data_IF_996894638074
#
_entry.id   IF_996894638074
#
_cell.length_a   1.000
_cell.length_b   1.000
_cell.length_c   1.000
_cell.angle_alpha   90.00
_cell.angle_beta   90.00
_cell.angle_gamma   90.00
#
_symmetry.space_group_name_H-M   'P 1'
#
loop_
_entity.id
_entity.type
_entity.pdbx_description
1 polymer ?
#
# COMPACT_ATOMS: atom_id res chain seq x y z
N UNK A 1 -1.93 0.41 -31.36
CA UNK A 1 -2.52 -0.87 -30.09
C UNK A 1 -2.65 -1.85 -31.03
N UNK A 2 -2.67 -3.17 -30.04
CA UNK A 2 -2.79 -4.37 -30.60
C UNK A 2 -4.50 -4.45 -29.61
N UNK A 3 -5.48 -4.89 -30.57
CA UNK A 3 -7.09 -4.77 -30.25
C UNK A 3 -7.63 -6.38 -29.93
N UNK A 4 -8.31 -6.50 -28.30
CA UNK A 4 -8.80 -7.67 -28.63
C UNK A 4 -9.57 -8.69 -30.08
N UNK A 5 -8.71 -9.63 -29.87
CA UNK A 5 -9.36 -10.27 -31.26
C UNK A 5 -11.01 -11.08 -31.04
N UNK A 6 -11.78 -11.28 -32.18
CA UNK A 6 -12.77 -11.71 -31.71
C UNK A 6 -13.16 -12.82 -30.45
N UNK A 7 -12.37 -13.98 -30.82
CA UNK A 7 -11.96 -15.13 -29.97
C UNK A 7 -11.61 -14.60 -28.79
N UNK A 8 -10.93 -13.77 -28.23
CA UNK A 8 -10.58 -13.60 -26.76
C UNK A 8 -12.10 -12.53 -26.43
N UNK A 9 -12.68 -11.94 -27.36
CA UNK A 9 -13.86 -11.03 -26.72
C UNK A 9 -14.82 -12.08 -26.13
N UNK A 10 -15.16 -13.18 -27.15
CA UNK A 10 -16.17 -14.27 -27.18
C UNK A 10 -15.68 -15.17 -25.25
N UNK A 11 -14.23 -15.67 -25.28
CA UNK A 11 -13.62 -15.67 -24.22
C UNK A 11 -13.84 -15.52 -23.19
N UNK A 12 -13.83 -14.03 -22.90
CA UNK A 12 -14.30 -12.95 -21.97
C UNK A 12 -15.64 -13.12 -21.76
N UNK A 13 -16.60 -13.02 -22.59
CA UNK A 13 -17.70 -12.97 -22.48
C UNK A 13 -18.67 -14.07 -21.68
N UNK A 14 -17.84 -15.57 -22.59
CA UNK A 14 -18.53 -16.59 -21.92
C UNK A 14 -17.73 -16.95 -20.12
N UNK A 15 -16.79 -16.68 -19.79
CA UNK A 15 -16.17 -16.68 -18.46
C UNK A 15 -16.91 -16.46 -17.59
N UNK A 16 -17.57 -14.98 -17.89
CA UNK A 16 -18.04 -14.12 -17.24
C UNK A 16 -19.79 -14.16 -17.01
N UNK A 17 -20.23 -14.72 -17.92
CA UNK A 17 -21.67 -15.80 -18.20
C UNK A 17 -21.66 -16.85 -17.14
N UNK A 18 -20.34 -17.52 -16.62
CA UNK A 18 -20.40 -18.21 -16.27
C UNK A 18 -20.45 -19.95 -17.18
N UNK A 19 -20.95 -19.52 -18.27
CA UNK A 19 -20.60 -20.56 -19.32
C UNK A 19 -19.44 -21.51 -19.82
N UNK A 20 -19.26 -22.91 -19.36
CA UNK A 20 -18.59 -23.52 -20.15
C UNK A 20 -18.57 -24.09 -21.30
N UNK A 21 -17.74 -24.35 -22.51
CA UNK A 21 -17.64 -24.16 -23.64
C UNK A 21 -18.50 -25.29 -24.25
N UNK A 22 -18.54 -26.33 -23.71
CA UNK A 22 -19.55 -27.51 -23.99
C UNK A 22 -21.15 -26.72 -23.86
N UNK A 23 -21.74 -26.00 -23.02
CA UNK A 23 -22.90 -24.77 -23.09
C UNK A 23 -22.56 -24.01 -24.03
N UNK A 24 -21.61 -23.01 -23.95
CA UNK A 24 -21.61 -21.98 -25.09
C UNK A 24 -21.56 -22.95 -26.61
N UNK A 25 -20.78 -23.79 -26.92
CA UNK A 25 -21.03 -24.58 -28.41
C UNK A 25 -22.28 -25.44 -28.20
N UNK A 26 -23.05 -25.56 -27.44
CA UNK A 26 -24.13 -25.71 -27.98
C UNK A 26 -25.02 -24.88 -28.21
N UNK A 27 -25.16 -23.49 -27.85
CA UNK A 27 -25.79 -22.10 -28.10
C UNK A 27 -25.48 -21.65 -29.53
N UNK A 28 -24.37 -21.70 -29.48
CA UNK A 28 -23.39 -21.84 -31.09
C UNK A 28 -24.23 -22.92 -31.83
N UNK A 29 -24.53 -24.14 -32.01
CA UNK A 29 -24.76 -25.37 -32.48
C UNK A 29 -23.01 -25.53 -32.97
N UNK A 30 -22.49 -25.90 -32.06
CA UNK A 30 -20.74 -26.36 -32.16
C UNK A 30 -20.34 -27.07 -31.04
N UNK A 31 -19.52 -27.68 -31.32
CA UNK A 31 -18.59 -28.49 -30.07
C UNK A 31 -17.75 -27.74 -29.30
N UNK A 32 -17.63 -28.30 -28.58
CA UNK A 32 -16.41 -27.59 -26.92
C UNK A 32 -15.11 -26.92 -27.54
N UNK A 33 -14.53 -28.25 -28.79
CA UNK A 33 -13.50 -28.12 -29.52
C UNK A 33 -13.48 -26.89 -30.62
N UNK A 34 -14.33 -26.86 -31.27
CA UNK A 34 -14.89 -25.51 -31.82
C UNK A 34 -14.81 -24.12 -31.21
N UNK A 35 -15.21 -23.91 -30.15
CA UNK A 35 -15.34 -22.69 -29.19
C UNK A 35 -14.08 -22.12 -28.59
N UNK A 36 -12.85 -23.63 -27.84
CA UNK A 36 -11.58 -23.40 -27.86
C UNK A 36 -10.86 -22.80 -29.27
N UNK A 37 -10.69 -23.44 -30.05
CA UNK A 37 -10.16 -23.00 -31.50
C UNK A 37 -10.69 -21.67 -32.00
N UNK A 38 -11.60 -21.44 -31.74
CA UNK A 38 -12.16 -19.74 -32.06
C UNK A 38 -11.95 -18.82 -30.76
N UNK A 39 -11.93 -19.28 -30.14
CA UNK A 39 -11.18 -18.72 -28.79
C UNK A 39 -9.85 -18.40 -28.67
N UNK A 40 -8.86 -19.29 -29.50
CA UNK A 40 -7.58 -19.12 -29.53
C UNK A 40 -7.64 -18.51 -30.32
N UNK A 41 -8.48 -17.89 -31.71
CA UNK A 41 -8.38 -17.27 -33.25
C UNK A 41 -7.84 -18.25 -34.28
N UNK A 42 -7.80 -19.72 -33.99
CA UNK A 42 -7.35 -20.54 -34.81
C UNK A 42 -8.21 -21.29 -35.68
N UNK A 43 -9.93 -20.49 -35.52
CA UNK A 43 -10.81 -20.69 -36.37
C UNK A 43 -11.97 -19.59 -36.27
N UNK A 44 -12.68 -19.15 -36.91
CA UNK A 44 -13.99 -18.29 -36.80
C UNK A 44 -15.24 -19.00 -36.74
N UNK A 45 -16.41 -18.81 -35.96
CA UNK A 45 -17.65 -18.76 -35.98
C UNK A 45 -18.26 -18.64 -37.81
N UNK A 46 -18.83 -19.37 -37.81
CA UNK A 46 -19.99 -19.53 -39.44
C UNK A 46 -20.97 -17.53 -39.13
N UNK A 47 -21.45 -17.12 -39.72
CA UNK A 47 -22.17 -16.01 -39.52
C UNK A 47 -23.36 -16.68 -38.98
N UNK A 48 -24.06 -17.79 -39.33
CA UNK A 48 -25.23 -18.54 -38.66
C UNK A 48 -25.23 -19.00 -37.05
N UNK A 49 -23.85 -19.53 -36.70
CA UNK A 49 -23.18 -19.36 -35.77
C UNK A 49 -23.26 -18.28 -34.75
N UNK A 50 -22.89 -17.08 -35.20
CA UNK A 50 -23.02 -16.15 -34.60
C UNK A 50 -24.35 -15.14 -34.63
N UNK A 51 -25.02 -15.25 -35.36
CA UNK A 51 -26.58 -14.81 -35.30
C UNK A 51 -27.03 -15.83 -34.09
N UNK A 52 -26.53 -16.90 -33.90
CA UNK A 52 -26.98 -17.54 -33.06
C UNK A 52 -26.82 -17.20 -31.44
N UNK A 53 -26.06 -17.07 -31.61
CA UNK A 53 -25.08 -16.57 -29.94
C UNK A 53 -25.79 -14.94 -29.58
N UNK A 54 -25.39 -14.20 -30.40
CA UNK A 54 -26.04 -12.86 -30.59
C UNK A 54 -27.83 -13.03 -30.13
N UNK A 55 -28.30 -13.87 -30.79
CA UNK A 55 -29.75 -14.53 -30.41
C UNK A 55 -30.16 -14.51 -28.80
N UNK A 56 -29.45 -15.74 -28.74
CA UNK A 56 -29.23 -16.50 -27.06
C UNK A 56 -28.41 -15.96 -26.07
N UNK A 57 -27.48 -15.58 -26.67
CA UNK A 57 -27.12 -14.13 -25.30
C UNK A 57 -27.56 -12.45 -25.64
N UNK A 58 -28.71 -13.13 -26.21
CA UNK A 58 -28.91 -11.31 -26.15
C UNK A 58 -28.03 -10.23 -26.41
N UNK A 59 -26.93 -10.45 -27.64
CA UNK A 59 -26.56 -9.89 -27.52
C UNK A 59 -26.69 -8.92 -29.35
N UNK A 60 -27.63 -9.07 -29.40
CA UNK A 60 -28.46 -8.29 -30.42
C UNK A 60 -27.91 -6.72 -30.38
N UNK A 61 -27.03 -6.28 -31.16
CA UNK A 61 -26.72 -4.55 -30.51
C UNK A 61 -25.40 -4.23 -29.67
N UNK A 62 -24.59 -5.48 -30.37
CA UNK A 62 -22.93 -5.43 -30.11
C UNK A 62 -22.09 -4.59 -31.38
N UNK A 63 -21.57 -3.40 -31.10
CA UNK A 63 -21.26 -2.82 -30.00
C UNK A 63 -22.31 -2.42 -29.42
N UNK A 64 -22.08 -2.09 -27.92
CA UNK A 64 -23.74 -1.70 -27.00
C UNK A 64 -23.59 0.00 -27.58
N UNK A 65 -24.87 0.77 -28.23
CA UNK A 65 -24.59 2.27 -28.16
C UNK A 65 -23.71 2.80 -27.38
N UNK A 66 -23.78 4.01 -27.58
CA UNK A 66 -22.76 4.95 -27.04
C UNK A 66 -23.14 5.30 -25.36
N UNK A 67 -24.81 5.42 -25.91
CA UNK A 67 -25.54 5.39 -24.50
C UNK A 67 -25.63 4.32 -23.71
N UNK A 68 -25.43 3.56 -24.13
CA UNK A 68 -26.63 2.18 -23.61
C UNK A 68 -24.49 2.15 -22.18
N UNK A 69 -23.36 2.00 -23.46
CA UNK A 69 -21.85 2.25 -22.83
C UNK A 69 -22.07 3.04 -21.50
N UNK A 70 -22.16 4.39 -21.67
CA UNK A 70 -22.46 5.53 -20.71
C UNK A 70 -23.18 4.85 -19.16
N UNK A 71 -24.21 4.14 -19.59
CA UNK A 71 -25.17 3.86 -18.11
C UNK A 71 -24.37 2.91 -17.79
N UNK A 72 -24.16 2.02 -18.78
CA UNK A 72 -22.79 0.84 -17.55
C UNK A 72 -21.62 1.23 -16.83
N UNK A 73 -21.41 2.03 -17.41
CA UNK A 73 -19.77 2.52 -16.89
C UNK A 73 -20.95 3.44 -15.40
N UNK A 74 -21.58 4.18 -15.59
CA UNK A 74 -21.97 4.75 -14.73
C UNK A 74 -22.65 3.83 -13.53
N UNK A 75 -22.84 2.72 -13.66
CA UNK A 75 -23.13 1.54 -12.70
C UNK A 75 -21.90 1.32 -11.92
N UNK A 76 -20.81 0.95 -13.24
CA UNK A 76 -20.00 0.36 -12.42
C UNK A 76 -18.70 1.03 -11.60
N UNK A 77 -18.79 2.68 -12.07
CA UNK A 77 -18.48 3.71 -11.00
C UNK A 77 -19.22 3.62 -9.94
N UNK A 78 -20.55 4.11 -9.88
CA UNK A 78 -20.75 3.59 -8.48
C UNK A 78 -20.27 2.52 -7.58
N UNK A 79 -20.98 1.31 -8.07
CA UNK A 79 -19.94 0.23 -7.75
C UNK A 79 -18.99 0.56 -7.23
N UNK A 80 -17.67 0.74 -7.69
CA UNK A 80 -16.74 0.72 -7.15
C UNK A 80 -16.29 2.03 -6.33
N UNK A 81 -17.55 3.14 -6.09
CA UNK A 81 -17.07 4.69 -5.26
C UNK A 81 -18.15 4.07 -3.49
N UNK A 82 -19.01 3.18 -3.75
CA UNK A 82 -19.42 2.16 -2.49
C UNK A 82 -18.32 1.38 -1.94
N UNK A 83 -17.45 0.74 -2.67
CA UNK A 83 -15.91 0.39 -2.00
C UNK A 83 -14.91 0.87 -1.56
N UNK A 84 -14.80 2.02 -2.50
CA UNK A 84 -14.07 3.47 -1.97
C UNK A 84 -14.24 3.87 -0.97
N UNK A 85 -15.75 4.17 -0.24
CA UNK A 85 -16.05 4.55 1.06
C UNK A 85 -16.75 3.71 2.03
N UNK A 86 -15.86 2.53 1.57
CA UNK A 86 -16.42 1.58 2.49
C UNK A 86 -17.47 1.25 3.08
N UNK A 87 -18.15 1.57 2.40
CA UNK A 87 -19.92 1.10 2.21
C UNK A 87 -20.13 0.01 1.36
N UNK A 88 -19.21 -1.32 2.18
CA UNK A 88 -19.58 -2.87 1.22
C UNK A 88 -20.25 -3.46 1.47
N UNK A 89 -21.71 -3.03 2.32
CA UNK A 89 -22.95 -3.83 2.13
C UNK A 89 -23.79 -2.89 0.49
N UNK A 90 -23.78 -2.03 0.62
CA UNK A 90 -24.47 -1.17 -0.91
C UNK A 90 -23.38 -1.45 -1.99
N UNK A 91 -22.74 -1.73 -1.92
CA UNK A 91 -21.04 -2.04 -2.73
C UNK A 91 -21.58 -3.75 -3.19
N UNK A 92 -21.91 -4.55 -2.13
CA UNK A 92 -22.59 -6.31 -2.43
C UNK A 92 -23.83 -6.58 -2.69
N UNK A 93 -24.56 -5.49 -3.20
CA UNK A 93 -26.10 -5.57 -3.40
C UNK A 93 -26.18 -5.35 -4.58
N UNK A 94 -25.11 -4.08 -4.87
CA UNK A 94 -24.92 -4.11 -6.64
C UNK A 94 -24.06 -5.15 -7.38
N UNK A 95 -23.06 -5.41 -6.13
CA UNK A 95 -22.45 -7.06 -7.13
C UNK A 95 -23.07 -8.04 -7.71
N UNK A 96 -24.02 -8.50 -6.63
CA UNK A 96 -25.19 -9.43 -6.72
C UNK A 96 -26.21 -9.32 -7.34
N UNK A 97 -26.32 -7.89 -7.98
CA UNK A 97 -27.38 -7.26 -9.01
C UNK A 97 -26.74 -7.80 -10.26
N UNK A 98 -25.83 -7.40 -10.41
CA UNK A 98 -24.81 -7.80 -11.86
C UNK A 98 -24.65 -9.14 -11.76
N UNK A 99 -24.29 -9.70 -10.88
CA UNK A 99 -23.97 -10.98 -10.91
C UNK A 99 -24.71 -12.14 -11.38
N UNK A 100 -26.20 -11.62 -10.59
CA UNK A 100 -27.76 -12.33 -10.88
C UNK A 100 -28.69 -12.19 -12.06
N UNK A 101 -28.09 -10.53 -12.61
CA UNK A 101 -28.59 -10.42 -13.63
C UNK A 101 -27.84 -11.50 -14.79
N UNK A 102 -28.53 -12.27 -15.23
CA UNK A 102 -28.30 -12.84 -16.83
C UNK A 102 -28.58 -11.69 -17.81
N UNK A 103 -29.01 -10.67 -17.09
CA UNK A 103 -29.15 -9.39 -17.93
C UNK A 103 -27.70 -8.29 -17.30
N UNK A 104 -26.77 -8.88 -17.00
CA UNK A 104 -25.95 -7.96 -18.00
C UNK A 104 -25.89 -8.33 -19.17
N UNK A 105 -26.82 -7.23 -19.93
CA UNK A 105 -26.72 -7.34 -21.18
C UNK A 105 -25.21 -7.83 -21.84
N UNK A 106 -25.34 -8.05 -23.02
CA UNK A 106 -23.72 -8.57 -22.83
C UNK A 106 -23.03 -6.90 -23.04
N UNK A 107 -22.11 -7.33 -22.41
CA UNK A 107 -20.98 -5.84 -22.20
C UNK A 107 -20.11 -6.25 -23.06
N UNK A 108 -19.85 -4.91 -23.57
CA UNK A 108 -18.43 -4.91 -24.67
C UNK A 108 -17.25 -5.59 -23.78
N UNK A 109 -16.41 -6.56 -24.36
CA UNK A 109 -15.50 -7.05 -23.26
C UNK A 109 -14.81 -6.10 -22.69
N UNK A 110 -14.23 -5.05 -22.99
CA UNK A 110 -13.68 -4.09 -21.91
C UNK A 110 -14.43 -3.78 -20.99
N UNK A 111 -15.80 -3.48 -21.15
CA UNK A 111 -16.37 -3.54 -20.00
C UNK A 111 -16.44 -4.13 -18.78
N UNK A 112 -16.71 -6.09 -19.30
CA UNK A 112 -16.06 -7.17 -18.38
C UNK A 112 -15.08 -6.75 -17.72
N UNK A 113 -13.45 -6.40 -18.94
CA UNK A 113 -12.85 -6.29 -17.59
C UNK A 113 -12.77 -5.40 -16.43
N UNK A 114 -13.39 -4.38 -17.00
CA UNK A 114 -13.63 -3.33 -16.48
C UNK A 114 -14.01 -3.58 -14.85
N UNK A 115 -15.52 -4.36 -14.71
CA UNK A 115 -15.77 -5.05 -13.83
C UNK A 115 -14.99 -5.69 -12.93
N UNK A 116 -14.46 -6.76 -13.79
CA UNK A 116 -13.34 -7.72 -13.02
C UNK A 116 -12.39 -6.68 -12.05
N UNK A 117 -12.21 -5.32 -12.27
CA UNK A 117 -11.02 -5.13 -12.04
C UNK A 117 -11.74 -4.08 -10.58
N UNK A 118 -12.82 -4.19 -10.85
CA UNK A 118 -14.01 -3.67 -9.68
C UNK A 118 -14.20 -4.63 -8.50
N UNK A 119 -14.44 -5.87 -9.12
CA UNK A 119 -14.33 -7.00 -8.38
C UNK A 119 -13.42 -7.32 -7.58
N UNK A 120 -12.44 -7.10 -8.04
CA UNK A 120 -10.75 -7.49 -7.69
C UNK A 120 -11.02 -6.18 -6.22
N UNK A 121 -11.30 -4.84 -6.37
CA UNK A 121 -11.15 -4.26 -5.33
C UNK A 121 -11.89 -4.30 -4.06
N UNK A 122 -13.12 -4.76 -4.34
CA UNK A 122 -14.01 -5.45 -3.34
C UNK A 122 -13.51 -6.30 -2.78
N UNK A 123 -13.06 -7.14 -3.42
CA UNK A 123 -12.20 -8.68 -2.50
C UNK A 123 -11.00 -8.16 -1.79
N UNK A 124 -10.01 -7.15 -2.19
CA UNK A 124 -9.50 -6.46 -1.76
C UNK A 124 -9.71 -5.71 -0.36
N UNK A 125 -11.08 -5.15 -0.74
CA UNK A 125 -11.56 -4.38 1.28
C UNK A 125 -12.24 -4.98 1.73
N UNK A 126 -12.56 -6.36 1.34
CA UNK A 126 -13.32 -7.48 2.12
C UNK A 126 -11.67 -8.27 2.92
N UNK A 127 -10.64 -8.14 2.21
CA UNK A 127 -9.39 -8.87 3.03
C UNK A 127 -9.15 -10.44 2.10
N UNK A 128 -10.42 -10.54 1.65
CA UNK A 128 -10.11 -11.99 0.45
C UNK A 128 -9.29 -12.05 -0.70
N UNK A 129 -8.16 -11.71 -0.36
CA UNK A 129 -6.59 -11.01 -1.34
C UNK A 129 -6.56 -12.70 -2.45
N UNK A 130 -6.60 -13.85 -2.36
CA UNK A 130 -6.47 -14.61 -3.18
C UNK A 130 -7.48 -14.82 -4.38
N UNK A 131 -8.77 -14.48 -3.60
CA UNK A 131 -9.62 -14.04 -4.65
C UNK A 131 -9.97 -12.96 -5.59
N UNK A 132 -9.02 -12.21 -5.04
CA UNK A 132 -9.00 -10.39 -6.07
C UNK A 132 -7.79 -10.97 -6.91
N UNK A 133 -6.57 -11.56 -6.59
CA UNK A 133 -5.65 -12.10 -7.32
C UNK A 133 -5.94 -12.95 -8.37
N UNK A 134 -6.86 -14.10 -8.69
CA UNK A 134 -7.50 -14.65 -9.02
C UNK A 134 -8.07 -13.85 -10.20
N UNK A 135 -8.97 -12.87 -10.01
CA UNK A 135 -9.56 -12.14 -10.98
C UNK A 135 -9.10 -11.00 -11.66
N UNK A 136 -7.71 -10.83 -11.06
CA UNK A 136 -6.29 -9.77 -11.76
C UNK A 136 -5.90 -10.76 -12.55
N UNK A 137 -5.24 -11.70 -12.26
CA UNK A 137 -4.45 -13.34 -13.25
C UNK A 137 -5.56 -13.52 -14.40
N UNK A 138 -6.63 -13.78 -14.47
CA UNK A 138 -7.96 -14.17 -15.75
C UNK A 138 -7.79 -12.43 -16.30
N UNK A 139 -7.59 -11.36 -16.18
CA UNK A 139 -7.19 -10.33 -16.57
C UNK A 139 -5.89 -9.85 -17.36
N UNK A 140 -4.95 -10.24 -16.98
CA UNK A 140 -3.53 -10.33 -17.44
C UNK A 140 -3.31 -10.12 -19.02
N UNK A 141 -3.56 -11.37 -19.49
CA UNK A 141 -3.33 -11.45 -20.82
C UNK A 141 -4.07 -10.71 -22.03
N UNK A 142 -4.92 -9.53 -21.19
CA UNK A 142 -6.07 -8.87 -21.69
C UNK A 142 -4.88 -7.27 -21.79
N UNK A 143 -4.19 -7.06 -21.03
CA UNK A 143 -4.34 -6.20 -20.50
C UNK A 143 -3.07 -4.92 -21.62
N UNK A 144 -2.51 -5.71 -22.60
CA UNK A 144 -2.00 -4.94 -23.74
C UNK A 144 -2.91 -5.16 -25.10
N UNK A 145 -3.96 -5.58 -25.14
CA UNK A 145 -5.17 -5.34 -26.17
C UNK A 145 -6.03 -4.97 -25.58
N UNK A 146 -6.69 -4.29 -24.27
CA UNK A 146 -7.43 -2.97 -23.83
C UNK A 146 -7.05 -1.68 -23.96
N UNK A 147 -8.16 -0.89 -23.61
CA UNK A 147 -8.17 0.22 -23.13
C UNK A 147 -7.25 1.13 -22.33
N UNK A 148 -7.09 1.86 -22.37
CA UNK A 148 -5.99 2.65 -21.27
C UNK A 148 -6.37 2.44 -20.02
N UNK A 149 -7.86 2.89 -19.52
CA UNK A 149 -9.07 2.71 -18.59
C UNK A 149 -8.90 1.15 -17.92
N UNK A 150 -8.81 0.41 -18.40
CA UNK A 150 -8.99 -1.06 -17.92
C UNK A 150 -7.35 -0.98 -17.41
N UNK A 151 -6.12 -0.45 -18.63
CA UNK A 151 -4.66 -1.06 -18.27
C UNK A 151 -4.75 0.05 -16.95
N UNK A 152 -5.45 1.00 -16.34
CA UNK A 152 -5.07 1.64 -15.80
C UNK A 152 -5.78 1.12 -14.19
N UNK A 153 -6.78 0.49 -14.32
CA UNK A 153 -7.47 0.09 -13.10
C UNK A 153 -7.03 -1.41 -12.82
N UNK A 154 -6.59 -2.21 -13.82
CA UNK A 154 -5.79 -3.28 -13.18
C UNK A 154 -4.90 -2.72 -12.65
N UNK A 155 -3.83 -1.87 -13.34
CA UNK A 155 -2.24 -1.40 -12.25
C UNK A 155 -2.45 -1.20 -10.93
N UNK A 156 -3.92 -0.48 -11.05
CA UNK A 156 -4.16 0.33 -9.31
C UNK A 156 -4.72 -0.61 -8.72
N UNK A 157 -5.35 -2.00 -9.08
CA UNK A 157 -5.82 -2.86 -8.50
C UNK A 157 -4.88 -3.79 -7.79
N UNK A 158 -3.66 -4.21 -9.00
CA UNK A 158 -2.26 -5.11 -8.86
C UNK A 158 -1.83 -4.27 -7.34
N UNK A 159 -1.67 -2.79 -7.78
CA UNK A 159 -0.89 -2.24 -6.28
C UNK A 159 -1.44 -2.12 -5.35
N UNK A 160 -3.21 -2.33 -5.36
CA UNK A 160 -3.33 -2.01 -3.96
C UNK A 160 -3.28 -3.40 -3.38
N UNK A 161 -3.79 -4.48 -4.33
CA UNK A 161 -3.32 -5.63 -3.58
C UNK A 161 -1.52 -6.16 -3.08
N UNK A 162 -0.83 -5.52 -3.76
CA UNK A 162 0.46 -5.86 -2.73
C UNK A 162 0.59 -4.78 -1.92
N UNK A 163 0.44 -3.86 -1.74
CA UNK A 163 0.15 -2.93 -0.60
C UNK A 163 -0.66 -3.70 0.46
N UNK A 164 -2.03 -4.27 0.45
CA UNK A 164 -2.90 -4.65 1.82
C UNK A 164 -2.32 -6.41 2.04
N UNK A 165 -1.10 -6.76 1.22
CA UNK A 165 -0.66 -7.89 1.14
C UNK A 165 0.79 -7.84 2.37
N UNK A 166 1.06 -6.30 2.07
CA UNK A 166 2.30 -5.87 2.89
C UNK A 166 3.48 -5.62 1.98
N UNK A 167 3.57 -6.58 0.17
CA UNK A 167 4.40 -6.56 -0.54
C UNK A 167 3.96 -4.84 -1.30
N UNK A 168 5.39 -3.80 -0.71
CA UNK A 168 5.06 -2.46 -1.24
C UNK A 168 5.47 -2.49 -2.07
N UNK A 169 7.20 -3.05 -2.50
CA UNK A 169 7.75 -3.32 -3.74
C UNK A 169 7.09 -2.97 -5.12
N UNK A 170 6.41 -4.54 -4.62
CA UNK A 170 5.71 -4.72 -5.60
C UNK A 170 4.44 -4.06 -6.51
N UNK A 171 3.78 -3.52 -5.11
CA UNK A 171 2.70 -2.53 -4.63
C UNK A 171 3.38 -1.34 -5.83
N UNK A 172 3.80 -0.73 -5.25
CA UNK A 172 4.66 0.67 -5.74
C UNK A 172 5.22 -0.01 -7.13
N UNK A 173 5.72 -0.83 -7.82
CA UNK A 173 5.48 -0.92 -9.29
C UNK A 173 4.40 -1.20 -9.80
N UNK A 174 3.51 -1.51 -9.36
CA UNK A 174 2.15 -1.31 -10.33
C UNK A 174 1.53 0.14 -10.07
N UNK A 175 1.33 0.51 -8.81
CA UNK A 175 1.09 2.04 -8.40
C UNK A 175 1.58 3.00 -9.60
N UNK A 176 2.88 2.55 -9.99
CA UNK A 176 3.69 3.41 -10.81
C UNK A 176 3.17 3.61 -12.45
N UNK A 177 3.11 1.98 -12.46
CA UNK A 177 2.49 1.79 -13.92
C UNK A 177 1.26 2.42 -14.42
N UNK A 178 0.67 2.77 -13.06
CA UNK A 178 -0.55 3.41 -13.04
C UNK A 178 -0.66 4.99 -13.29
N UNK A 179 0.04 5.26 -12.69
CA UNK A 179 0.73 6.53 -12.79
C UNK A 179 0.96 7.33 -14.23
N UNK A 180 1.49 6.13 -14.73
CA UNK A 180 2.08 6.42 -15.87
C UNK A 180 1.00 6.80 -17.29
N UNK A 181 0.43 5.55 -17.18
CA UNK A 181 -1.17 5.66 -17.70
C UNK A 181 -1.68 6.84 -17.54
N UNK A 182 -1.61 7.55 -16.16
CA UNK A 182 -3.09 8.70 -16.11
C UNK A 182 -2.14 9.83 -16.50
N UNK A 183 -0.85 9.93 -16.40
CA UNK A 183 0.16 11.23 -17.26
C UNK A 183 -0.23 11.39 -18.61
N UNK A 184 -0.45 10.40 -19.02
CA UNK A 184 -0.67 10.16 -20.69
C UNK A 184 -1.94 10.20 -21.40
N UNK A 185 -2.81 10.09 -19.82
CA UNK A 185 -4.59 10.33 -20.50
C UNK A 185 -5.26 11.09 -19.49
N UNK A 186 -5.09 12.62 -19.63
CA UNK A 186 -5.79 13.33 -18.98
C UNK A 186 -7.30 12.92 -18.71
N UNK A 187 -7.76 12.19 -19.27
CA UNK A 187 -9.50 11.94 -19.55
C UNK A 187 -10.03 10.96 -18.44
N UNK A 188 -9.31 10.31 -17.63
CA UNK A 188 -9.35 9.60 -16.05
C UNK A 188 -9.79 10.98 -15.04
N UNK A 189 -11.10 10.36 -14.10
CA UNK A 189 -11.60 11.07 -13.44
C UNK A 189 -10.53 11.68 -12.37
N UNK A 190 -11.09 13.19 -11.84
CA UNK A 190 -9.83 13.69 -11.29
C UNK A 190 -9.75 13.46 -9.75
N UNK A 191 -10.93 12.56 -9.43
CA UNK A 191 -10.66 11.53 -7.97
C UNK A 191 -10.01 10.73 -7.89
N UNK A 192 -9.69 10.04 -9.24
CA UNK A 192 -9.07 8.98 -9.57
C UNK A 192 -6.89 9.60 -9.19
N UNK A 193 -6.99 10.29 -9.60
CA UNK A 193 -5.57 10.84 -9.78
C UNK A 193 -4.96 10.85 -8.16
N UNK A 194 -5.64 11.84 -7.40
CA UNK A 194 -5.91 11.90 -5.83
C UNK A 194 -5.57 10.54 -4.73
N UNK A 195 -6.39 9.38 -5.00
CA UNK A 195 -6.09 8.65 -4.55
C UNK A 195 -5.06 7.63 -4.75
N UNK A 196 -4.47 7.42 -6.34
CA UNK A 196 -3.32 7.02 -6.71
C UNK A 196 -2.36 7.58 -6.10
N UNK A 197 -1.72 9.21 -5.86
CA UNK A 197 -1.37 9.72 -5.55
C UNK A 197 -1.13 9.22 -4.04
N UNK A 198 -2.28 9.39 -3.30
CA UNK A 198 -2.26 9.22 -1.91
C UNK A 198 -1.80 7.74 -2.01
N UNK A 199 -1.76 6.71 -2.51
CA UNK A 199 -1.13 5.05 -2.77
C UNK A 199 0.04 4.88 -2.68
N UNK A 200 0.63 5.80 -3.69
CA UNK A 200 1.90 6.21 -4.16
C UNK A 200 2.42 6.80 -2.46
N UNK A 201 2.46 7.69 -2.31
CA UNK A 201 2.68 8.52 -1.26
C UNK A 201 2.61 7.76 0.15
N UNK A 202 1.95 6.68 0.36
CA UNK A 202 1.58 5.62 1.36
C UNK A 202 3.08 4.53 1.01
N UNK A 203 2.89 3.68 0.35
CA UNK A 203 3.43 3.04 -0.41
C UNK A 203 5.17 3.58 0.02
N UNK A 204 5.21 4.31 -1.17
CA UNK A 204 6.76 4.99 -0.41
C UNK A 204 7.35 5.52 0.29
N UNK A 205 6.67 5.94 1.41
CA UNK A 205 6.29 5.85 3.06
C UNK A 205 7.21 4.83 3.85
N UNK A 206 6.06 3.49 3.07
CA UNK A 206 6.59 1.85 3.89
C UNK A 206 7.86 1.89 3.18
N UNK A 207 8.18 2.09 2.23
CA UNK A 207 9.48 1.67 1.48
C UNK A 207 11.17 2.05 1.68
N UNK A 208 10.20 4.07 2.55
CA UNK A 208 11.18 4.72 3.24
C UNK A 208 11.99 5.40 2.18
N UNK A 209 11.07 5.74 0.90
CA UNK A 209 11.61 6.80 -0.06
C UNK A 209 11.15 8.14 0.11
N UNK A 210 11.54 9.22 1.12
CA UNK A 210 10.72 10.22 1.95
C UNK A 210 10.27 11.17 0.96
N UNK A 211 11.63 11.50 -0.41
CA UNK A 211 11.22 12.58 -1.60
C UNK A 211 10.06 12.23 -2.34
N UNK A 212 9.79 10.93 -2.52
CA UNK A 212 9.02 10.59 -3.61
C UNK A 212 7.69 10.63 -2.97
N UNK A 213 7.71 10.04 -1.23
CA UNK A 213 6.35 9.87 -0.75
C UNK A 213 5.83 11.82 -0.60
N UNK A 214 6.67 12.72 -0.46
CA UNK A 214 6.25 13.89 -0.50
C UNK A 214 6.04 14.55 -1.64
N UNK A 215 6.46 14.12 -2.63
CA UNK A 215 6.29 14.80 -4.12
C UNK A 215 4.58 14.36 -4.25
N UNK A 216 4.74 12.83 -3.88
CA UNK A 216 3.21 12.78 -3.97
C UNK A 216 2.38 13.02 -3.08
N UNK A 217 2.31 13.24 -1.97
CA UNK A 217 1.65 13.99 -1.10
C UNK A 217 1.19 15.07 -1.51
N UNK A 218 2.22 16.11 -1.66
CA UNK A 218 2.14 17.26 -2.67
C UNK A 218 0.75 17.44 -3.42
N UNK A 219 1.59 16.55 -4.22
CA UNK A 219 0.17 16.65 -5.30
C UNK A 219 -0.92 16.28 -4.90
N UNK A 220 -1.24 15.07 -4.07
CA UNK A 220 -2.93 14.99 -3.18
C UNK A 220 -3.68 16.37 -2.61
N UNK A 221 -2.18 17.53 -1.91
CA UNK A 221 -2.96 18.18 -1.62
C UNK A 221 -3.28 19.75 -2.30
N UNK A 222 -2.54 19.35 -4.06
CA UNK A 222 -2.89 20.10 -5.07
C UNK A 222 -4.41 19.75 -5.66
N UNK A 223 -4.54 18.86 -5.42
CA UNK A 223 -5.69 18.22 -6.33
C UNK A 223 -6.97 18.79 -5.73
N UNK A 224 -7.73 19.34 -6.24
CA UNK A 224 -8.99 20.29 -5.64
C UNK A 224 -10.24 19.20 -5.44
N UNK A 225 -10.09 18.63 -4.18
CA UNK A 225 -11.26 17.76 -2.93
C UNK A 225 -11.57 18.49 -1.87
N UNK A 226 -12.11 19.78 -2.13
CA UNK A 226 -12.82 20.35 -0.88
C UNK A 226 -13.67 20.07 0.50
N UNK A 227 -14.18 19.08 0.01
CA UNK A 227 -15.51 18.18 0.71
C UNK A 227 -14.85 16.79 1.50
N UNK A 228 -13.68 16.83 2.49
CA UNK A 228 -13.04 15.96 2.70
C UNK A 228 -13.21 15.56 4.20
N UNK A 229 -13.55 14.18 4.91
CA UNK A 229 -13.88 14.06 6.09
C UNK A 229 -12.32 14.79 7.06
N UNK A 230 -12.49 15.20 7.92
CA UNK A 230 -11.56 15.70 8.24
C UNK A 230 -10.13 15.23 8.99
N UNK A 231 -10.57 14.04 9.08
CA UNK A 231 -9.80 12.40 9.38
C UNK A 231 -8.64 12.48 8.06
N UNK A 232 -9.15 12.27 7.18
CA UNK A 232 -8.12 12.25 5.71
C UNK A 232 -7.34 13.10 5.86
N UNK A 233 -7.50 14.16 6.27
CA UNK A 233 -6.97 15.64 6.04
C UNK A 233 -5.61 15.25 7.40
N UNK A 234 -5.91 14.91 8.55
CA UNK A 234 -4.58 14.84 9.51
C UNK A 234 -3.73 14.03 9.30
N UNK A 235 -4.28 12.54 8.46
CA UNK A 235 -3.60 11.78 8.16
C UNK A 235 -2.35 12.11 7.22
N UNK A 236 -3.47 12.45 6.40
CA UNK A 236 -2.48 13.37 5.14
C UNK A 236 -1.36 14.42 5.16
N UNK A 237 -2.16 15.22 6.13
CA UNK A 237 -0.38 15.92 7.05
C UNK A 237 0.30 15.44 7.89
N UNK A 238 0.04 14.37 8.72
CA UNK A 238 0.84 13.49 9.59
C UNK A 238 2.01 12.93 8.70
N UNK A 239 1.46 12.29 7.50
CA UNK A 239 2.67 11.24 6.79
C UNK A 239 3.42 12.47 6.01
N UNK A 240 2.74 13.42 5.87
CA UNK A 240 3.45 14.15 5.21
C UNK A 240 5.06 15.33 6.00
N UNK A 241 4.33 15.26 6.89
CA UNK A 241 5.27 15.42 8.24
C UNK A 241 6.17 14.72 8.56
N UNK A 242 5.85 13.77 8.43
CA UNK A 242 6.67 12.30 9.07
C UNK A 242 8.15 11.92 7.73
N UNK A 243 7.59 12.38 6.39
CA UNK A 243 8.31 11.92 5.54
C UNK A 243 9.29 13.00 5.52
N UNK A 244 9.16 14.68 5.35
CA UNK A 244 9.59 15.93 5.94
C UNK A 244 10.87 15.67 6.88
N UNK A 245 10.61 15.19 8.12
CA UNK A 245 11.34 15.08 8.91
C UNK A 245 12.23 13.55 8.61
N UNK A 246 12.30 12.50 7.73
CA UNK A 246 12.89 11.55 7.51
C UNK A 246 13.78 11.69 6.26
N UNK A 247 13.28 13.16 5.40
CA UNK A 247 14.14 13.62 4.61
C UNK A 247 14.83 14.99 5.42
N UNK A 248 14.83 14.88 6.59
CA UNK A 248 15.71 16.12 7.28
C UNK A 248 15.32 17.92 6.90
N UNK A 249 13.77 18.25 6.45
CA UNK A 249 12.89 19.09 6.25
C UNK A 249 12.50 19.75 7.43
N UNK A 250 12.86 19.15 8.48
CA UNK A 250 12.67 19.43 9.54
C UNK A 250 11.83 20.99 10.40
N UNK A 251 11.96 21.97 9.81
CA UNK A 251 11.46 23.58 9.32
C UNK A 251 9.58 23.34 8.91
N UNK A 252 9.53 22.49 7.65
CA UNK A 252 8.64 21.96 6.84
C UNK A 252 7.57 21.45 7.68
N UNK A 253 7.74 20.10 8.29
CA UNK A 253 7.81 19.54 9.23
C UNK A 253 7.05 20.39 10.38
N UNK A 254 7.35 20.76 10.95
CA UNK A 254 7.02 21.63 12.13
C UNK A 254 5.96 22.45 11.91
N UNK A 255 5.91 23.47 11.07
CA UNK A 255 4.72 24.21 9.92
C UNK A 255 3.98 23.36 10.05
N UNK A 256 3.94 22.24 9.52
CA UNK A 256 2.50 20.99 9.09
C UNK A 256 2.26 20.38 10.98
N UNK A 257 3.25 20.11 11.38
CA UNK A 257 2.35 19.64 12.66
C UNK A 257 1.82 20.90 13.59
N UNK A 258 2.18 21.87 13.84
CA UNK A 258 1.82 22.93 14.06
C UNK A 258 0.23 23.44 14.18
N UNK A 259 -0.03 22.92 12.72
CA UNK A 259 -1.15 23.48 11.84
C UNK A 259 -2.27 22.10 12.06
N UNK A 260 -1.24 20.81 12.04
CA UNK A 260 -2.57 19.17 12.22
C UNK A 260 -3.07 19.14 13.66
N UNK A 261 -2.19 19.44 14.82
CA UNK A 261 -2.54 19.52 16.38
C UNK A 261 -3.62 20.02 17.00
N UNK A 262 -3.92 21.01 16.24
CA UNK A 262 -5.25 21.99 16.02
C UNK A 262 -6.79 21.28 15.83
N UNK A 263 -6.39 20.53 14.56
CA UNK A 263 -7.29 19.86 14.04
C UNK A 263 -7.52 18.72 14.02
N UNK A 264 -6.63 17.78 14.95
CA UNK A 264 -6.40 16.43 15.73
C UNK A 264 -7.10 16.62 17.07
N UNK A 265 -6.80 17.82 18.02
CA UNK A 265 -7.83 18.04 19.40
C UNK A 265 -9.00 18.81 19.23
N UNK A 266 -9.34 19.01 17.88
CA UNK A 266 -11.09 19.13 17.51
C UNK A 266 -11.60 17.96 17.23
N UNK A 267 -10.84 16.99 17.04
CA UNK A 267 -11.76 15.73 16.65
C UNK A 267 -12.27 14.97 17.83
N UNK A 268 -11.45 15.40 19.10
CA UNK A 268 -11.13 14.04 20.35
C UNK A 268 -11.33 12.66 20.08
N UNK A 269 -10.77 12.61 18.62
CA UNK A 269 -10.14 11.31 18.58
C UNK A 269 -9.23 11.15 19.19
N UNK A 270 -8.30 10.25 20.07
CA UNK A 270 -7.24 9.49 20.69
C UNK A 270 -6.20 9.46 19.77
N UNK A 271 -7.00 8.60 18.57
CA UNK A 271 -5.81 8.07 17.66
C UNK A 271 -5.20 9.19 16.98
N UNK A 272 -5.95 10.16 16.25
CA UNK A 272 -5.05 11.28 15.69
C UNK A 272 -4.46 12.16 16.50
N UNK A 273 -4.70 12.42 18.23
CA UNK A 273 -4.05 13.03 18.84
C UNK A 273 -2.61 12.38 18.86
N UNK A 274 -2.69 10.67 18.80
CA UNK A 274 -1.35 10.39 19.46
C UNK A 274 -0.65 9.94 18.29
N UNK A 275 -1.20 9.87 16.63
CA UNK A 275 -0.16 10.34 15.66
C UNK A 275 0.26 11.55 15.09
N UNK A 276 -0.28 12.92 15.58
CA UNK A 276 0.31 14.09 15.74
C UNK A 276 1.25 14.21 16.87
N UNK A 277 0.97 13.87 18.13
CA UNK A 277 2.10 13.38 19.25
C UNK A 277 3.44 13.09 18.93
N UNK A 278 2.87 11.52 17.90
CA UNK A 278 4.38 10.71 17.61
C UNK A 278 5.30 11.52 16.74
N UNK A 279 4.20 12.51 15.86
CA UNK A 279 5.35 13.08 14.92
C UNK A 279 6.11 14.20 15.59
N UNK A 280 5.73 14.78 16.33
CA UNK A 280 6.23 15.81 17.08
C UNK A 280 7.64 14.89 18.10
N UNK A 281 7.44 14.28 18.37
CA UNK A 281 7.96 13.41 19.23
C UNK A 281 9.47 13.00 18.50
N UNK A 282 9.28 12.06 17.22
CA UNK A 282 10.05 12.06 16.34
C UNK A 282 10.89 13.59 15.58
N UNK A 283 10.21 14.58 15.78
CA UNK A 283 11.10 15.69 14.97
C UNK A 283 12.31 16.36 16.64
N UNK A 284 11.56 16.15 17.55
CA UNK A 284 12.41 16.48 18.40
C UNK A 284 13.57 15.41 18.70
N UNK A 285 13.27 14.15 18.26
CA UNK A 285 14.77 13.35 18.14
C UNK A 285 15.47 13.72 17.67
N UNK A 286 15.28 13.96 16.05
CA UNK A 286 16.03 14.32 14.96
C UNK A 286 16.79 15.71 15.24
N UNK A 287 16.34 16.42 15.90
CA UNK A 287 16.59 17.34 16.54
C UNK A 287 17.54 17.53 17.68
N UNK A 288 17.35 15.93 18.17
CA UNK A 288 18.39 16.04 19.37
C UNK A 288 17.87 16.48 20.81
N UNK A 289 16.65 16.95 20.27
CA UNK A 289 15.74 17.74 21.99
C UNK A 289 15.22 16.19 22.47
N UNK A 290 16.08 15.51 23.61
CA UNK A 290 15.18 14.38 23.76
C UNK A 290 14.66 14.42 25.15
N UNK A 291 14.27 15.55 25.72
CA UNK A 291 13.43 15.74 27.05
C UNK A 291 12.14 15.82 26.03
N UNK A 292 12.28 17.03 25.19
CA UNK A 292 10.98 17.07 24.49
C UNK A 292 10.48 15.64 23.35
N UNK A 293 11.74 15.24 23.22
CA UNK A 293 10.35 14.01 22.58
C UNK A 293 9.95 12.71 22.99
N UNK A 294 10.87 12.76 24.65
CA UNK A 294 9.99 11.82 25.83
C UNK A 294 8.89 12.19 26.16
N UNK A 295 8.82 13.55 26.03
CA UNK A 295 6.98 14.18 26.43
C UNK A 295 6.28 13.99 25.58
N UNK A 296 7.07 14.07 24.19
CA UNK A 296 5.69 13.40 23.03
C UNK A 296 5.30 12.61 23.00
N UNK A 297 6.42 11.18 23.01
CA UNK A 297 5.83 9.86 22.65
C UNK A 297 5.17 9.35 24.29
N UNK A 298 5.21 10.32 25.34
CA UNK A 298 4.62 10.08 26.45
C UNK A 298 2.74 10.32 26.35
N UNK A 299 2.62 10.89 25.17
CA UNK A 299 1.58 11.80 24.90
C UNK A 299 1.10 11.08 24.13
N UNK A 300 1.71 10.26 22.96
CA UNK A 300 1.27 9.50 21.62
C UNK A 300 0.61 7.88 22.48
N UNK A 301 1.92 7.57 23.66
CA UNK A 301 1.27 6.39 23.97
C UNK A 301 0.02 6.29 25.22
N UNK A 302 0.15 7.58 25.69
CA UNK A 302 -1.54 7.40 26.69
C UNK A 302 -2.55 7.69 25.23
N UNK A 303 -2.78 7.76 23.75
CA UNK A 303 -3.61 8.22 23.51
C UNK A 303 -3.79 7.01 22.28
N UNK A 304 -2.66 6.25 22.10
CA UNK A 304 -3.00 5.20 21.41
C UNK A 304 -2.77 3.92 22.27
N UNK A 305 -4.21 3.07 21.57
CA UNK A 305 -4.52 1.40 21.99
C UNK A 305 -3.63 0.45 22.39
N UNK A 306 -3.35 -0.04 23.30
CA UNK A 306 -1.63 -0.71 23.22
C UNK A 306 -1.58 -1.96 22.45
N UNK A 307 -2.66 -2.12 21.73
CA UNK A 307 -2.30 -3.80 20.91
C UNK A 307 -2.10 -2.90 18.95
N UNK A 308 -2.01 -1.75 19.13
CA UNK A 308 -1.89 -0.72 17.69
C UNK A 308 0.07 -0.92 17.58
N UNK A 309 0.85 -1.07 16.78
CA UNK A 309 1.94 -0.87 16.35
C UNK A 309 2.29 0.57 16.29
N UNK A 310 1.28 1.72 16.37
CA UNK A 310 1.95 2.66 16.77
C UNK A 310 2.23 2.76 18.21
N UNK A 311 1.74 2.21 18.90
CA UNK A 311 2.05 2.45 20.64
C UNK A 311 3.68 1.71 20.55
N UNK A 312 3.64 -0.05 20.03
CA UNK A 312 4.88 0.01 20.46
C UNK A 312 6.14 0.66 19.40
N UNK A 313 6.10 1.36 18.08
CA UNK A 313 6.80 2.08 17.73
C UNK A 313 7.09 3.68 18.66
N UNK A 314 6.33 3.87 19.04
CA UNK A 314 5.94 5.18 20.44
C UNK A 314 7.07 4.45 21.19
N UNK A 315 6.89 3.66 22.08
CA UNK A 315 7.81 3.33 23.14
C UNK A 315 8.90 2.92 22.43
N UNK A 316 9.40 2.07 21.49
CA UNK A 316 10.70 1.87 21.34
C UNK A 316 11.28 3.53 20.76
N UNK A 317 10.70 4.48 20.02
CA UNK A 317 11.32 6.05 19.93
C UNK A 317 11.62 6.70 21.41
N UNK A 318 10.92 6.82 21.99
CA UNK A 318 10.91 6.77 23.40
C UNK A 318 11.99 5.36 24.37
N UNK A 319 12.32 4.75 23.74
CA UNK A 319 13.75 3.95 25.02
C UNK A 319 14.79 4.81 24.46
N UNK A 320 14.90 4.31 22.84
CA UNK A 320 15.91 5.34 22.13
C UNK A 320 16.53 6.38 22.72
N UNK A 321 15.43 7.34 22.78
CA UNK A 321 15.92 8.73 23.71
C UNK A 321 16.27 8.74 25.22
N UNK A 322 15.37 7.94 25.72
CA UNK A 322 15.99 7.37 27.02
C UNK A 322 17.12 7.35 27.09
N UNK A 323 17.99 6.02 26.04
CA UNK A 323 19.14 5.86 25.96
C UNK A 323 20.20 7.13 25.76
N UNK A 324 19.52 7.75 24.60
CA UNK A 324 20.44 8.80 24.01
C UNK A 324 20.19 10.06 24.92
N UNK A 325 20.00 10.34 26.05
CA UNK A 325 19.30 11.05 27.10
C UNK A 325 20.63 10.47 29.04
N UNK A 326 20.87 9.41 28.43
CA UNK A 326 21.88 8.55 29.38
C UNK A 326 20.80 8.42 30.89
N UNK A 327 19.71 8.39 30.55
CA UNK A 327 18.72 7.84 31.65
C UNK A 327 18.38 6.30 31.69
N UNK A 328 19.37 5.67 31.75
CA UNK A 328 19.74 3.75 31.33
C UNK A 328 19.04 3.28 32.45
N UNK A 329 18.65 3.72 33.78
CA UNK A 329 18.15 2.98 34.38
C UNK A 329 16.26 2.66 34.36
N UNK A 330 16.25 3.95 33.63
CA UNK A 330 14.59 4.14 33.32
C UNK A 330 14.66 3.36 31.94
N UNK A 331 15.22 3.24 30.61
CA UNK A 331 14.89 2.98 29.82
C UNK A 331 15.21 1.09 29.37
N UNK A 332 15.96 0.75 30.63
CA UNK A 332 15.92 -0.68 30.81
C UNK A 332 14.58 -1.15 31.53
N UNK A 333 14.09 -0.27 32.56
CA UNK A 333 12.93 -0.58 33.04
C UNK A 333 11.81 -0.49 31.73
N UNK A 334 11.62 0.20 30.70
CA UNK A 334 10.88 0.57 29.89
C UNK A 334 10.70 -0.62 28.86
N UNK A 335 11.90 -1.09 28.50
CA UNK A 335 12.34 -2.23 27.53
C UNK A 335 11.58 -3.97 28.76
N UNK A 336 12.08 -3.78 29.70
CA UNK A 336 11.65 -4.81 30.21
C UNK A 336 10.12 -5.20 29.96
N UNK A 337 9.30 -4.20 30.31
CA UNK A 337 7.46 -3.93 29.74
C UNK A 337 7.42 -3.81 28.43
N UNK A 338 7.95 -3.70 27.69
CA UNK A 338 7.94 -3.65 26.49
C UNK A 338 8.09 -5.04 26.19
N UNK A 339 9.16 -6.48 26.79
CA UNK A 339 8.90 -7.41 26.18
C UNK A 339 8.35 -8.10 26.56
N UNK A 340 7.05 -8.06 28.45
CA UNK A 340 6.35 -8.37 28.53
C UNK A 340 4.97 -8.31 27.55
N UNK A 341 4.44 -7.09 27.05
CA UNK A 341 3.82 -6.54 26.23
C UNK A 341 3.45 -7.54 24.72
N UNK A 342 4.71 -7.13 24.61
CA UNK A 342 4.57 -7.96 23.34
C UNK A 342 5.03 -9.15 22.68
N UNK A 343 4.90 -9.88 24.12
CA UNK A 343 5.39 -11.72 23.89
C UNK A 343 4.90 -12.21 22.96
N UNK A 344 3.36 -12.41 22.17
CA UNK A 344 2.51 -12.63 21.94
C UNK A 344 2.28 -12.38 20.18
N UNK A 345 3.31 -10.90 20.03
CA UNK A 345 3.65 -10.01 18.71
C UNK A 345 5.19 -10.83 17.77
N UNK A 346 4.94 -11.27 16.94
CA UNK A 346 5.82 -11.48 16.01
C UNK A 346 7.06 -10.62 15.79
N UNK A 347 6.29 -9.68 15.81
CA UNK A 347 7.47 -8.30 15.23
C UNK A 347 8.52 -7.60 16.37
N UNK A 348 7.46 -7.49 17.11
CA UNK A 348 8.16 -6.47 18.40
C UNK A 348 9.04 -6.92 19.12
N UNK A 349 9.38 -8.48 19.83
CA UNK A 349 9.92 -8.72 20.38
C UNK A 349 11.69 -8.62 20.03
N UNK A 350 11.79 -8.87 18.35
CA UNK A 350 12.91 -8.34 18.01
C UNK A 350 13.54 -6.81 18.20
N UNK A 351 12.71 -6.31 18.14
CA UNK A 351 12.95 -4.49 18.09
C UNK A 351 13.37 -4.37 19.93
N UNK A 352 12.49 -4.74 20.22
CA UNK A 352 13.28 -4.81 21.88
C UNK A 352 13.84 -5.09 22.64
N UNK A 353 14.29 -6.56 22.03
CA UNK A 353 15.88 -7.14 23.03
C UNK A 353 16.99 -6.37 21.69
N UNK A 354 16.95 -6.18 20.67
CA UNK A 354 17.90 -5.34 19.49
C UNK A 354 17.79 -3.54 20.64
N UNK A 355 17.03 -2.87 21.31
CA UNK A 355 17.37 -2.05 22.54
C UNK A 355 17.47 -2.47 23.52
N UNK A 356 17.97 -3.75 23.78
CA UNK A 356 18.06 -4.45 25.41
C UNK A 356 19.60 -4.48 24.88
N UNK A 357 20.66 -4.70 23.66
CA UNK A 357 21.68 -4.81 23.19
C UNK A 357 21.97 -3.12 22.80
N UNK A 358 21.36 -2.31 22.53
CA UNK A 358 21.66 -0.89 22.21
C UNK A 358 22.06 -0.35 23.61
N UNK A 359 21.29 -0.67 24.62
CA UNK A 359 21.25 0.09 25.73
C UNK A 359 22.52 -0.47 26.54
N UNK A 360 22.95 -1.80 26.26
CA UNK A 360 23.69 -2.29 27.08
C UNK A 360 25.86 -2.14 26.87
N UNK A 361 25.73 -1.52 24.92
CA UNK A 361 26.73 -1.06 23.80
C UNK A 361 26.93 0.47 24.55
N UNK A 362 25.66 1.01 24.95
CA UNK A 362 25.73 2.40 24.83
C UNK A 362 26.14 2.87 26.60
N UNK A 363 25.45 2.00 27.62
CA UNK A 363 26.36 2.12 29.18
C UNK A 363 27.84 1.69 28.91
N UNK A 364 28.78 1.24 27.85
CA UNK A 364 30.04 0.88 28.40
C UNK A 364 30.26 0.05 26.88
N UNK A 365 30.06 1.49 26.22
CA UNK A 365 30.75 2.14 24.96
C UNK A 365 32.28 1.66 25.09
N UNK A 366 32.53 1.20 24.25
CA UNK A 366 34.27 0.92 23.77
C UNK A 366 34.98 -0.40 24.95
N UNK A 367 33.25 -1.24 25.47
CA UNK A 367 34.00 -2.34 26.35
C UNK A 367 33.70 -3.31 25.40
N UNK A 368 34.40 -4.49 25.19
CA UNK A 368 33.96 -5.89 24.33
C UNK A 368 32.75 -5.98 24.77
N UNK A 369 31.77 -6.29 23.67
CA UNK A 369 30.35 -7.21 24.59
C UNK A 369 30.08 -8.18 23.09
N UNK A 370 30.49 -8.67 22.54
CA UNK A 370 30.40 -9.95 21.50
C UNK A 370 29.15 -10.26 21.17
N UNK A 371 28.62 -10.67 22.15
CA UNK A 371 27.06 -11.12 22.05
C UNK A 371 26.31 -10.20 21.82
N UNK A 372 26.09 -8.91 22.26
CA UNK A 372 25.34 -7.96 21.84
C UNK A 372 25.46 -7.70 20.29
N UNK A 373 26.99 -7.05 20.28
CA UNK A 373 27.19 -6.98 18.77
C UNK A 373 26.50 -7.66 17.64
N UNK A 374 26.95 -9.54 17.75
CA UNK A 374 26.69 -10.21 17.13
C UNK A 374 25.14 -10.66 16.79
N UNK A 375 24.15 -10.16 18.05
CA UNK A 375 22.65 -10.04 18.06
C UNK A 375 22.17 -9.16 16.47
N UNK A 376 22.72 -8.04 17.10
CA UNK A 376 22.51 -6.81 16.11
C UNK A 376 22.81 -6.76 14.86
N UNK A 377 23.95 -7.18 14.63
CA UNK A 377 24.64 -8.05 13.29
C UNK A 377 24.17 -9.02 12.75
N UNK A 378 23.89 -9.79 13.30
CA UNK A 378 22.90 -10.81 12.73
C UNK A 378 21.69 -11.33 12.61
N UNK A 379 21.08 -10.47 14.10
CA UNK A 379 19.64 -10.71 13.96
C UNK A 379 18.57 -9.39 13.54
N UNK A 380 19.24 -8.42 14.41
CA UNK A 380 18.38 -6.93 14.03
C UNK A 380 18.52 -6.32 12.94
N UNK A 381 19.80 -6.09 12.88
CA UNK A 381 19.87 -5.15 11.06
C UNK A 381 19.12 -6.11 10.24
N UNK A 382 19.59 -7.29 9.83
CA UNK A 382 18.39 -7.97 8.86
C UNK A 382 17.03 -7.88 8.98
N UNK A 383 16.65 -8.05 10.08
CA UNK A 383 15.49 -7.87 10.51
C UNK A 383 14.93 -6.70 10.04
N UNK A 384 15.45 -5.55 10.36
CA UNK A 384 14.57 -4.39 10.13
C UNK A 384 14.85 -3.97 8.71
N UNK A 385 16.24 -4.71 7.97
CA UNK A 385 15.95 -4.39 6.76
C UNK A 385 14.76 -5.27 5.67
N UNK A 386 14.70 -6.28 6.17
CA UNK A 386 13.37 -6.96 5.43
C UNK A 386 12.23 -6.51 5.83
N UNK A 387 11.68 -6.13 6.74
CA UNK A 387 10.71 -5.22 7.28
C UNK A 387 10.74 -3.93 6.71
N UNK A 388 11.24 -3.41 5.85
CA UNK A 388 11.63 -2.15 5.28
C UNK A 388 12.08 -1.33 6.59
N UNK A 389 12.59 -1.13 7.80
CA UNK A 389 12.94 -0.28 8.49
C UNK A 389 14.38 0.09 8.34
N UNK A 390 14.44 0.65 7.79
CA UNK A 390 16.13 0.83 6.92
C UNK A 390 16.52 2.24 8.20
N UNK A 391 15.83 3.02 8.23
CA UNK A 391 15.92 4.13 9.51
C UNK A 391 16.63 4.01 10.57
N UNK A 392 15.82 2.67 10.90
CA UNK A 392 16.25 1.66 12.79
C UNK A 392 17.33 1.31 12.17
N UNK A 393 17.85 0.26 11.23
CA UNK A 393 18.74 -0.38 10.74
C UNK A 393 19.65 0.60 10.64
N UNK A 394 19.88 1.91 9.81
CA UNK A 394 20.85 2.76 10.02
C UNK A 394 21.54 3.44 11.29
N UNK A 395 20.25 3.64 12.13
CA UNK A 395 21.17 3.37 13.34
C UNK A 395 21.86 2.84 14.40
N UNK A 396 21.23 1.53 13.86
CA UNK A 396 22.14 0.27 14.64
C UNK A 396 23.70 0.38 14.05
N UNK A 397 23.61 0.38 12.94
CA UNK A 397 24.46 0.30 12.36
C UNK A 397 25.82 1.67 12.64
N UNK A 398 25.11 2.76 12.66
CA UNK A 398 25.71 4.16 13.80
C UNK A 398 26.74 3.37 14.98
N UNK A 399 25.84 2.73 15.48
CA UNK A 399 26.12 2.38 17.15
C UNK A 399 26.85 1.23 16.86
N UNK A 400 27.35 0.52 16.16
CA UNK A 400 28.25 -0.79 16.01
C UNK A 400 28.97 0.33 15.30
N UNK A 401 29.17 0.88 14.12
CA UNK A 401 30.85 1.47 14.16
C UNK A 401 31.45 2.40 14.80
N UNK A 402 30.39 3.05 15.70
CA UNK A 402 31.20 4.02 16.96
C UNK A 402 31.74 2.51 17.71
N UNK A 403 30.99 1.85 17.98
CA UNK A 403 31.33 0.52 19.24
C UNK A 403 32.92 0.42 18.69
N UNK A 404 33.23 -0.04 17.03
CA UNK A 404 34.09 -0.96 16.66
C UNK A 404 35.44 0.20 16.76
N UNK A 405 35.07 1.50 16.22
CA UNK A 405 36.02 2.41 15.87
C UNK A 405 36.57 2.57 17.67
N UNK A 406 36.00 2.33 18.54
CA UNK A 406 36.47 2.43 20.11
C UNK A 406 37.07 1.21 20.84
N UNK A 407 36.94 0.50 20.62
CA UNK A 407 37.78 -0.85 20.83
C UNK A 407 39.02 -1.38 19.46
N UNK A 408 39.23 -0.39 18.63
CA UNK A 408 39.80 -0.30 17.53
C UNK A 408 39.92 -1.69 16.47
N UNK A 409 38.87 -2.24 16.42
CA UNK A 409 38.47 -2.93 15.55
C UNK A 409 37.87 -2.35 14.13
N UNK A 410 38.55 -2.30 13.28
CA UNK A 410 39.15 -1.16 12.11
C UNK A 410 38.02 -1.68 10.64
N UNK A 411 38.26 -3.16 11.13
CA UNK A 411 37.81 -3.91 9.98
C UNK A 411 36.12 -3.91 9.98
N UNK A 412 35.85 -4.44 10.97
CA UNK A 412 34.29 -4.18 11.37
C UNK A 412 33.66 -3.02 11.17
N UNK A 413 34.37 -1.87 11.88
CA UNK A 413 34.01 -0.56 11.64
C UNK A 413 34.04 -0.21 10.51
N UNK A 414 34.92 -0.38 9.43
CA UNK A 414 34.61 -0.33 8.06
C UNK A 414 33.11 -0.73 7.57
N UNK A 415 33.42 -2.01 7.42
CA UNK A 415 31.91 -2.88 7.00
C UNK A 415 31.07 -2.36 7.43
N UNK A 416 30.69 -1.60 8.13
CA UNK A 416 29.79 -1.14 9.17
C UNK A 416 29.23 -0.01 8.28
N UNK A 417 30.65 1.02 8.06
CA UNK A 417 30.44 2.30 6.90
C UNK A 417 29.93 1.84 5.79
N UNK A 418 30.50 0.73 5.47
CA UNK A 418 29.93 0.44 4.52
C UNK A 418 28.20 0.03 4.28
N UNK A 419 27.73 -0.59 5.29
CA UNK A 419 26.13 -1.06 5.22
C UNK A 419 25.49 0.72 5.08
N UNK A 420 26.19 1.48 6.26
CA UNK A 420 25.79 3.04 6.44
C UNK A 420 25.36 3.82 4.89
N UNK A 421 26.67 3.61 3.84
CA UNK A 421 26.17 4.15 2.87
C UNK A 421 25.19 3.58 2.33
N UNK A 422 25.40 1.92 1.88
CA UNK A 422 24.22 1.41 1.08
C UNK A 422 22.70 1.54 1.42
N UNK A 423 22.53 1.86 2.67
CA UNK A 423 21.20 1.93 3.29
C UNK A 423 20.90 3.68 3.16
N UNK A 424 21.65 4.52 3.16
CA UNK A 424 21.53 5.79 2.48
C UNK A 424 21.22 6.19 0.89
N UNK A 425 22.06 5.19 0.36
CA UNK A 425 22.03 5.08 -1.40
C UNK A 425 20.36 4.59 -1.23
N UNK A 426 19.97 3.69 -0.55
CA UNK A 426 18.75 3.21 -0.77
C UNK A 426 17.62 4.23 -0.49
N UNK A 427 17.43 4.63 0.61
CA UNK A 427 16.55 5.69 1.08
C UNK A 427 16.66 7.19 0.25
N UNK A 428 18.01 7.46 -0.33
CA UNK A 428 17.78 9.03 -1.09
C UNK A 428 17.62 8.74 -2.04
N UNK A 429 17.99 7.64 -2.73
CA UNK A 429 18.71 7.65 -4.75
C UNK A 429 16.90 6.48 -5.40
#
# INVERSE_FOLDING_TARGET
>A
MATLSVGEKLFILRTHLGINEMEFGSIAGSDSQTVKAVERGETAYTEAQERKLRKRLRLEGLPLSEEECIISKVTFYNYRDFIRDGNLIEARKIHESMANIGNIEPCDPDMVLLFRMFEAQMFIAEGAYDTAKDKLDDAQDYMDKTNNENRYHYNYSMGLLGCFQGDYDSGTAFLEKAYEILDDNAKLLPEDDMRLYYNLASCYTYIEKPHKAMFFYRKVLQSHGKDRVMGFHIDLGTDLALNCIRANQLREAKKLLDKYVIKAKSTRNGVYIGRVSFCFGYLFEKSENWESAIDYYNQALKNFPKDLDNYFASLRHKIYCLIRNNKFATAEREINKAKDLCETNELWPIYFEAMECYLSLSRRMGTPNEEACKYIEIVAIPHFRENHDHFTALEFCKLLSRHYDKISNSEKASQMKGMINEIYEWIFC
#
